data_IF_771018158521
#
_entry.id   IF_771018158521
#
_cell.length_a   1.000
_cell.length_b   1.000
_cell.length_c   1.000
_cell.angle_alpha   90.00
_cell.angle_beta   90.00
_cell.angle_gamma   90.00
#
_symmetry.space_group_name_H-M   'P 1'
#
loop_
_entity.id
_entity.type
_entity.pdbx_description
1 polymer ?
#
# COMPACT_ATOMS: atom_id res chain seq x y z
N UNK A 1 18.94 19.96 -8.66
CA UNK A 1 17.36 20.61 -8.20
C UNK A 1 18.13 20.21 -6.78
N UNK A 2 17.75 21.02 -5.70
CA UNK A 2 17.99 20.61 -4.89
C UNK A 2 17.06 19.40 -4.09
N UNK A 3 17.80 18.75 -3.17
CA UNK A 3 16.70 17.43 -2.53
C UNK A 3 15.61 17.59 -2.21
N UNK A 4 14.43 17.20 -1.90
CA UNK A 4 13.01 17.84 -1.58
C UNK A 4 13.27 17.89 0.16
N UNK A 5 12.84 18.73 0.53
CA UNK A 5 12.94 18.98 1.88
C UNK A 5 11.81 18.39 2.79
N UNK A 6 12.05 17.12 3.64
CA UNK A 6 10.96 17.28 4.61
C UNK A 6 10.89 17.43 5.62
N UNK A 7 9.47 17.89 5.78
CA UNK A 7 9.10 18.48 7.32
C UNK A 7 8.68 17.34 8.30
N UNK A 8 9.41 17.80 9.63
CA UNK A 8 8.56 16.57 10.54
C UNK A 8 6.91 16.86 11.25
N UNK A 9 6.68 16.02 10.70
CA UNK A 9 4.67 15.71 11.51
C UNK A 9 4.97 16.48 12.88
N UNK A 10 4.33 17.28 12.92
CA UNK A 10 3.64 17.67 14.38
C UNK A 10 3.04 16.73 15.45
N UNK A 11 3.36 16.29 16.42
CA UNK A 11 2.73 15.71 17.34
C UNK A 11 1.17 16.02 17.67
N UNK A 12 0.68 17.17 17.34
CA UNK A 12 -0.70 16.98 17.18
C UNK A 12 -1.12 16.75 15.93
N UNK A 13 -0.54 16.48 14.70
CA UNK A 13 -1.19 16.00 13.58
C UNK A 13 -1.40 14.31 13.44
N UNK A 14 -0.09 13.84 14.15
CA UNK A 14 0.50 12.48 14.21
C UNK A 14 -0.33 11.38 14.11
N UNK A 15 -1.24 11.27 14.57
CA UNK A 15 -2.31 9.94 14.63
C UNK A 15 -3.38 10.44 13.59
N UNK A 16 -3.68 11.70 13.00
CA UNK A 16 -4.44 11.86 11.83
C UNK A 16 -3.51 11.66 10.47
N UNK A 17 -2.40 12.06 10.48
CA UNK A 17 -1.23 11.94 9.45
C UNK A 17 -1.00 10.11 9.60
N UNK A 18 -1.04 8.93 10.14
CA UNK A 18 -0.85 7.89 9.93
C UNK A 18 -2.30 7.65 9.26
N UNK A 19 -3.37 7.77 9.79
CA UNK A 19 -5.13 7.43 9.25
C UNK A 19 -4.72 8.37 7.75
N UNK A 20 -4.49 9.79 7.70
CA UNK A 20 -4.78 10.04 5.94
C UNK A 20 -3.11 10.27 5.04
N UNK A 21 -2.29 10.07 6.13
CA UNK A 21 -1.33 10.42 4.99
C UNK A 21 -1.10 11.35 4.25
N UNK A 22 -1.59 12.46 4.89
CA UNK A 22 -1.19 14.08 4.52
C UNK A 22 -2.06 14.18 3.15
N UNK A 23 -3.25 13.80 3.16
CA UNK A 23 -4.04 13.54 1.39
C UNK A 23 -3.58 12.69 0.71
N UNK A 24 -2.25 11.73 0.72
CA UNK A 24 -1.60 10.93 -0.32
C UNK A 24 -2.84 9.91 -1.00
N UNK A 25 -3.51 9.77 -0.09
CA UNK A 25 -4.81 8.31 -0.64
C UNK A 25 -5.86 8.97 -1.42
N UNK A 26 -6.06 10.33 -1.01
CA UNK A 26 -6.79 11.40 -2.53
C UNK A 26 -6.22 11.64 -3.29
N UNK A 27 -4.74 11.98 -3.25
CA UNK A 27 -4.26 12.46 -4.52
C UNK A 27 -3.92 11.15 -5.58
N UNK A 28 -3.58 10.01 -5.04
CA UNK A 28 -3.42 8.88 -5.65
C UNK A 28 -4.90 8.57 -6.54
N UNK A 29 -5.74 9.01 -5.63
CA UNK A 29 -7.67 8.21 -5.58
C UNK A 29 -7.77 8.87 -7.09
N UNK A 30 -6.92 10.48 -7.04
CA UNK A 30 -7.49 11.43 -8.37
C UNK A 30 -6.86 10.96 -9.43
N UNK A 31 -5.81 10.52 -9.37
CA UNK A 31 -5.06 10.26 -10.57
C UNK A 31 -5.65 9.17 -11.35
N UNK A 32 -6.32 7.86 -10.68
CA UNK A 32 -7.14 6.61 -10.83
C UNK A 32 -7.89 7.28 -12.24
N UNK A 33 -8.15 5.78 -13.45
CA UNK A 33 -8.91 6.04 -14.71
C UNK A 33 -10.31 5.42 -14.07
N UNK A 34 -11.35 6.26 -13.39
CA UNK A 34 -12.29 6.16 -12.71
C UNK A 34 -13.78 6.62 -13.54
N UNK A 35 -14.94 5.40 -13.95
CA UNK A 35 -15.85 5.31 -14.87
C UNK A 35 -17.28 5.29 -14.00
N UNK A 36 -17.85 5.96 -13.95
CA UNK A 36 -19.32 5.60 -13.35
C UNK A 36 -19.69 4.43 -13.53
N UNK A 37 -20.21 3.74 -11.88
CA UNK A 37 -20.42 2.49 -11.67
C UNK A 37 -19.91 1.20 -12.09
N UNK A 38 -18.53 1.67 -12.21
CA UNK A 38 -17.66 0.89 -12.46
C UNK A 38 -17.68 -0.25 -11.25
N UNK A 39 -16.63 -1.79 -11.39
CA UNK A 39 -16.37 -2.49 -10.44
C UNK A 39 -14.91 -2.65 -10.08
N UNK A 40 -14.48 -1.85 -8.90
CA UNK A 40 -13.64 -2.01 -8.79
C UNK A 40 -13.23 -3.43 -7.50
N UNK A 41 -12.09 -4.19 -7.89
CA UNK A 41 -11.06 -4.74 -6.75
C UNK A 41 -9.94 -4.26 -5.87
N UNK A 42 -10.38 -3.80 -4.80
CA UNK A 42 -9.10 -3.35 -3.61
C UNK A 42 -8.17 -4.67 -3.38
N UNK A 43 -6.97 -4.48 -3.60
CA UNK A 43 -6.28 -6.04 -3.31
C UNK A 43 -5.52 -5.78 -2.27
N UNK A 44 -5.67 -6.32 -1.34
CA UNK A 44 -5.18 -6.66 0.01
C UNK A 44 -5.47 -5.01 0.40
N UNK A 45 -6.71 -4.74 0.92
CA UNK A 45 -7.63 -3.83 1.09
C UNK A 45 -7.13 -2.91 2.67
N UNK A 46 -6.45 -4.13 3.25
CA UNK A 46 -6.17 -3.42 4.52
C UNK A 46 -7.55 -3.04 5.96
N UNK A 47 -7.08 -2.08 6.53
CA UNK A 47 -8.01 -1.23 7.01
C UNK A 47 -8.93 -0.61 5.96
N UNK A 48 -9.53 -0.76 5.00
CA UNK A 48 -10.03 -0.19 3.85
C UNK A 48 -10.02 1.69 3.38
N UNK A 49 -8.75 2.25 4.10
CA UNK A 49 -8.50 3.59 3.89
C UNK A 49 -8.59 3.68 2.43
N UNK A 50 -8.13 3.43 1.66
CA UNK A 50 -8.26 3.58 0.12
C UNK A 50 -9.56 3.26 -0.39
N UNK A 51 -9.92 2.26 -0.52
CA UNK A 51 -11.38 1.84 -0.89
C UNK A 51 -12.48 2.80 -0.54
N UNK A 52 -12.18 3.36 0.92
CA UNK A 52 -13.44 4.45 1.40
C UNK A 52 -12.56 5.51 0.25
N UNK A 53 -11.31 6.10 0.09
CA UNK A 53 -10.93 7.53 -0.84
C UNK A 53 -11.72 7.44 -2.21
N UNK A 54 -12.14 6.20 -2.52
CA UNK A 54 -12.58 5.89 -3.81
C UNK A 54 -13.47 5.93 -4.11
N UNK A 55 -14.60 5.56 -3.08
CA UNK A 55 -15.92 5.46 -2.57
C UNK A 55 -16.40 7.14 -2.49
N UNK A 56 -15.87 8.27 -1.89
CA UNK A 56 -15.58 9.40 -2.15
C UNK A 56 -15.79 10.13 -3.01
N UNK A 57 -14.83 9.55 -3.53
CA UNK A 57 -14.56 10.45 -5.16
C UNK A 57 -15.65 10.34 -6.15
N UNK A 58 -16.31 8.76 -6.34
CA UNK A 58 -17.60 8.37 -6.66
C UNK A 58 -18.50 7.42 -6.11
N UNK A 59 -19.44 7.70 -4.96
CA UNK A 59 -20.33 7.02 -4.43
C UNK A 59 -21.02 5.68 -5.46
N UNK A 60 -21.09 6.41 -6.56
CA UNK A 60 -21.29 5.11 -7.85
C UNK A 60 -20.63 3.94 -8.08
N UNK A 61 -19.54 3.73 -7.94
CA UNK A 61 -18.77 2.86 -7.51
C UNK A 61 -19.48 1.87 -7.15
N UNK A 62 -18.88 0.30 -7.41
CA UNK A 62 -19.13 -0.78 -6.77
C UNK A 62 -17.47 -1.35 -6.33
N UNK A 63 -17.01 -1.15 -4.86
CA UNK A 63 -15.86 -1.37 -4.38
C UNK A 63 -15.72 -2.90 -4.06
N UNK A 64 -15.19 -3.97 -4.03
CA UNK A 64 -15.19 -5.16 -3.07
C UNK A 64 -13.55 -4.80 -2.85
N UNK A 65 -13.45 -5.02 -1.49
CA UNK A 65 -12.31 -4.47 -0.82
C UNK A 65 -11.92 -6.67 -0.48
N UNK A 66 -10.81 -7.19 -0.50
CA UNK A 66 -10.18 -8.30 0.02
C UNK A 66 -9.36 -8.45 0.88
N UNK A 67 -8.71 -8.93 1.33
CA UNK A 67 -7.58 -8.96 2.44
C UNK A 67 -7.42 -10.56 3.24
N UNK A 68 -6.64 -11.00 3.32
CA UNK A 68 -6.25 -12.06 3.69
C UNK A 68 -6.37 -12.30 5.71
N UNK A 69 -6.45 -11.00 6.38
CA UNK A 69 -6.63 -11.00 7.33
C UNK A 69 -8.07 -10.90 7.77
N UNK A 70 -8.42 -11.68 8.76
CA UNK A 70 -9.39 -11.38 9.72
C UNK A 70 -9.21 -10.26 10.78
N UNK A 71 -8.45 -9.80 11.13
CA UNK A 71 -8.08 -8.52 11.78
C UNK A 71 -8.27 -7.41 10.90
N UNK A 72 -8.08 -7.48 9.42
CA UNK A 72 -7.81 -6.36 8.77
C UNK A 72 -9.15 -6.48 8.80
N UNK A 73 -9.83 -7.14 8.11
CA UNK A 73 -11.47 -7.23 7.48
C UNK A 73 -12.21 -6.83 9.10
N UNK A 74 -12.16 -6.86 10.07
CA UNK A 74 -12.92 -6.54 11.17
C UNK A 74 -12.50 -4.98 11.50
N UNK A 75 -11.39 -4.78 11.22
CA UNK A 75 -11.41 -3.50 11.35
C UNK A 75 -11.66 -2.38 9.99
N UNK A 76 -11.82 -2.96 8.44
CA UNK A 76 -11.99 -2.55 7.68
C UNK A 76 -13.90 -2.43 7.81
N UNK A 77 -14.67 -2.78 7.70
CA UNK A 77 -15.64 -3.14 8.29
C UNK A 77 -16.14 -2.18 9.33
N UNK A 78 -15.38 -1.84 10.24
CA UNK A 78 -15.77 -1.07 11.52
C UNK A 78 -15.94 0.45 11.05
N UNK A 79 -14.73 1.22 9.79
CA UNK A 79 -14.36 2.25 9.20
C UNK A 79 -15.25 2.50 8.31
N UNK A 80 -15.46 1.49 7.33
CA UNK A 80 -16.46 1.43 6.41
C UNK A 80 -17.80 2.23 7.08
N UNK A 81 -18.78 1.37 7.79
CA UNK A 81 -19.73 1.53 8.76
C UNK A 81 -19.47 2.68 9.43
N UNK A 82 -18.78 2.75 9.62
CA UNK A 82 -18.54 4.24 10.44
C UNK A 82 -18.35 5.68 9.90
N UNK A 83 -18.81 5.41 8.59
CA UNK A 83 -18.56 6.56 7.45
C UNK A 83 -19.59 6.27 6.67
N UNK A 84 -20.89 5.37 6.76
CA UNK A 84 -21.78 5.04 5.98
C UNK A 84 -21.38 4.70 4.25
N UNK A 85 -20.50 4.18 4.39
CA UNK A 85 -19.75 3.58 2.73
C UNK A 85 -20.21 2.08 2.79
N UNK A 86 -21.27 1.38 3.22
CA UNK A 86 -21.37 -0.13 3.24
C UNK A 86 -22.08 -0.19 2.03
N UNK A 87 -22.84 0.43 1.97
CA UNK A 87 -23.77 0.68 0.55
C UNK A 87 -22.60 0.48 -1.09
N UNK A 88 -21.37 0.65 -1.30
CA UNK A 88 -20.80 1.18 -1.70
C UNK A 88 -19.43 0.34 -1.91
N UNK A 89 -18.96 -0.10 -0.74
CA UNK A 89 -17.69 -0.66 -0.33
C UNK A 89 -17.99 -2.03 0.07
N UNK A 90 -17.95 -3.35 -0.15
CA UNK A 90 -17.81 -4.13 0.14
C UNK A 90 -16.85 -5.28 0.78
N UNK A 91 -16.36 -6.40 1.61
CA UNK A 91 -15.71 -7.26 2.41
C UNK A 91 -15.63 -8.27 2.21
N UNK A 92 -14.28 -8.85 1.38
CA UNK A 92 -14.25 -10.58 1.26
C UNK A 92 -13.00 -10.45 2.10
N UNK A 93 -13.07 -11.31 3.29
CA UNK A 93 -11.65 -12.37 3.09
C UNK A 93 -11.40 -13.51 2.01
N UNK A 94 -10.16 -13.06 1.57
CA UNK A 94 -9.60 -13.86 0.51
C UNK A 94 -8.56 -13.44 0.19
N UNK A 95 -7.69 -14.55 -0.25
CA UNK A 95 -6.24 -14.96 -0.47
C UNK A 95 -5.89 -13.97 -2.15
N UNK A 96 -5.36 -12.67 -1.93
CA UNK A 96 -5.19 -11.98 -3.43
C UNK A 96 -4.11 -12.81 -4.41
N UNK A 97 -3.45 -14.27 -4.14
CA UNK A 97 -2.88 -15.15 -4.76
C UNK A 97 -4.26 -16.10 -5.51
N UNK A 98 -4.98 -15.95 -5.23
CA UNK A 98 -5.79 -17.28 -5.46
C UNK A 98 -7.79 -16.50 -5.62
N UNK A 99 -7.83 -15.94 -6.38
CA UNK A 99 -9.03 -14.96 -6.51
C UNK A 99 -10.31 -16.07 -7.10
N UNK A 100 -11.40 -15.97 -6.02
CA UNK A 100 -12.23 -16.95 -6.57
C UNK A 100 -13.47 -16.16 -6.97
N UNK A 101 -13.37 -14.97 -7.99
CA UNK A 101 -14.18 -14.66 -9.49
C UNK A 101 -14.11 -15.24 -10.38
N UNK A 102 -15.26 -14.99 -11.05
CA UNK A 102 -14.72 -15.15 -12.66
C UNK A 102 -13.94 -14.47 -13.29
N UNK A 103 -13.20 -14.56 -14.33
CA UNK A 103 -12.70 -14.03 -15.26
C UNK A 103 -13.22 -13.31 -15.58
N UNK A 104 -12.44 -11.64 -15.93
CA UNK A 104 -13.06 -10.15 -17.03
C UNK A 104 -14.57 -9.58 -15.81
N UNK A 105 -14.32 -10.05 -14.59
CA UNK A 105 -14.70 -9.36 -13.75
C UNK A 105 -15.00 -7.62 -13.53
N UNK A 106 -13.99 -7.49 -13.25
CA UNK A 106 -13.75 -5.96 -12.62
C UNK A 106 -12.86 -5.17 -13.26
N UNK A 107 -13.23 -4.14 -13.85
CA UNK A 107 -12.87 -2.59 -14.62
C UNK A 107 -12.07 -1.84 -13.86
N UNK A 108 -11.57 -2.16 -13.27
CA UNK A 108 -10.46 -1.20 -12.00
C UNK A 108 -10.00 -2.52 -10.68
N UNK A 109 -8.86 -2.67 -10.70
CA UNK A 109 -8.20 -3.40 -9.98
C UNK A 109 -7.30 -2.45 -9.21
N UNK A 110 -7.14 -2.16 -8.17
CA UNK A 110 -6.23 -1.12 -7.19
C UNK A 110 -5.63 -1.89 -6.14
N UNK A 111 -3.99 -1.44 -5.55
CA UNK A 111 -3.76 -1.90 -4.68
C UNK A 111 -2.58 -0.57 -3.41
N UNK A 112 -2.98 -0.81 -2.65
CA UNK A 112 -1.80 0.91 -2.00
C UNK A 112 -1.29 0.50 -1.20
N UNK A 113 0.31 0.28 -1.32
CA UNK A 113 1.00 -0.21 -0.21
C UNK A 113 1.10 -1.23 0.43
N UNK A 114 0.72 -2.12 -0.13
CA UNK A 114 0.76 -3.44 0.56
C UNK A 114 0.97 -4.50 -0.29
N UNK A 115 1.97 -4.41 -1.16
CA UNK A 115 2.89 -5.37 -2.09
C UNK A 115 3.79 -6.04 -1.04
N UNK A 116 4.63 -4.97 0.05
CA UNK A 116 5.18 -5.46 0.54
C UNK A 116 4.66 -6.76 1.96
N UNK A 117 3.63 -6.39 2.86
CA UNK A 117 2.96 -7.51 2.98
C UNK A 117 3.13 -9.14 2.13
N UNK A 118 2.29 -8.58 1.17
CA UNK A 118 2.39 -9.86 0.54
C UNK A 118 3.60 -10.61 -0.01
N UNK A 119 4.78 -9.69 0.08
CA UNK A 119 6.03 -10.21 -0.34
C UNK A 119 6.49 -10.61 1.01
N UNK A 120 6.46 -10.44 2.06
CA UNK A 120 6.49 -11.33 3.10
C UNK A 120 6.55 -12.06 3.64
N UNK A 121 5.00 -12.53 3.51
CA UNK A 121 4.12 -13.83 3.84
C UNK A 121 4.05 -14.96 2.36
N UNK A 122 4.42 -14.22 1.67
CA UNK A 122 4.38 -14.98 0.27
C UNK A 122 5.64 -15.38 -0.96
N UNK A 123 6.72 -14.10 -0.78
CA UNK A 123 7.77 -13.96 -1.26
C UNK A 123 7.36 -13.62 -2.75
N UNK A 124 8.46 -12.85 -3.40
CA UNK A 124 8.23 -12.41 -4.94
C UNK A 124 7.21 -13.40 -5.98
N UNK A 125 6.94 -14.51 -5.55
CA UNK A 125 6.22 -15.14 -6.03
C UNK A 125 5.22 -14.72 -5.96
N UNK A 126 4.39 -14.69 -4.40
CA UNK A 126 2.74 -14.73 -4.43
C UNK A 126 2.57 -12.66 -4.93
N UNK A 127 3.85 -12.31 -5.17
CA UNK A 127 3.33 -11.05 -5.43
C UNK A 127 2.88 -11.19 -7.02
N UNK A 128 3.71 -11.68 -7.74
CA UNK A 128 3.84 -12.49 -8.97
C UNK A 128 2.22 -13.11 -9.43
N UNK A 129 2.17 -13.50 -8.49
CA UNK A 129 0.82 -14.93 -8.63
C UNK A 129 -0.32 -13.50 -8.62
N UNK A 130 -0.34 -12.75 -7.56
CA UNK A 130 -1.13 -11.43 -7.68
C UNK A 130 -1.28 -10.47 -8.76
N UNK A 131 -0.25 -10.60 -9.45
CA UNK A 131 -0.40 -10.33 -10.94
C UNK A 131 -1.26 -10.98 -12.13
N UNK A 132 -0.73 -11.95 -12.06
CA UNK A 132 -1.90 -12.97 -12.70
C UNK A 132 -3.37 -13.17 -12.84
N UNK A 133 -3.66 -13.14 -11.18
CA UNK A 133 -4.67 -13.42 -10.56
C UNK A 133 -5.51 -12.28 -10.92
N UNK A 134 -4.81 -10.73 -10.72
CA UNK A 134 -5.53 -9.25 -11.66
C UNK A 134 -6.29 -9.25 -12.78
N UNK A 135 -4.73 -10.16 -13.77
CA UNK A 135 -5.17 -9.81 -14.74
C UNK A 135 -6.38 -10.79 -15.33
N UNK A 136 -6.92 -11.97 -14.76
CA UNK A 136 -7.67 -12.92 -15.05
C UNK A 136 -8.49 -12.30 -14.41
N UNK A 137 -9.09 -11.40 -13.30
CA UNK A 137 -10.58 -11.19 -13.21
C UNK A 137 -10.67 -9.55 -14.05
N UNK A 138 -9.61 -8.92 -14.15
CA UNK A 138 -10.07 -7.55 -14.69
C UNK A 138 -10.68 -7.52 -16.29
N UNK A 139 -11.36 -6.80 -17.04
CA UNK A 139 -12.08 -7.53 -18.04
C UNK A 139 -11.00 -6.82 -18.65
N UNK A 140 -10.62 -7.62 -20.33
CA UNK A 140 -10.38 -6.86 -21.36
C UNK A 140 -9.86 -5.64 -21.82
N UNK A 141 -8.46 -4.97 -21.44
CA UNK A 141 -8.48 -3.25 -21.38
C UNK A 141 -9.16 -2.75 -19.93
N UNK A 142 -9.18 -3.15 -19.28
CA UNK A 142 -9.64 -3.06 -17.69
C UNK A 142 -8.31 -2.47 -17.03
N UNK A 143 -7.83 -1.77 -15.79
CA UNK A 143 -6.87 -1.00 -15.39
C UNK A 143 -6.70 -2.00 -13.76
N UNK A 144 -4.87 -1.92 -14.20
CA UNK A 144 -4.39 -2.25 -12.40
C UNK A 144 -3.47 -0.88 -12.38
N UNK A 145 -4.15 -0.43 -10.87
CA UNK A 145 -3.21 0.93 -10.58
C UNK A 145 -3.01 0.69 -9.17
N UNK A 146 -1.54 0.96 -8.76
CA UNK A 146 -1.00 0.03 -7.58
C UNK A 146 -0.08 0.96 -6.94
N UNK A 147 0.26 1.17 -6.13
CA UNK A 147 1.38 2.49 -5.25
C UNK A 147 2.55 1.33 -4.36
N UNK A 148 3.36 1.82 -4.98
CA UNK A 148 4.81 1.13 -4.31
C UNK A 148 5.71 2.01 -3.75
N UNK A 149 7.13 1.66 -3.25
CA UNK A 149 8.08 2.29 -2.18
C UNK A 149 9.10 1.94 -2.94
N UNK A 150 9.67 1.52 -3.99
CA UNK A 150 10.92 1.27 -4.71
C UNK A 150 11.85 1.66 -4.23
N UNK A 151 13.24 0.81 -3.44
CA UNK A 151 13.73 1.20 -2.38
C UNK A 151 15.23 2.19 -3.21
N UNK A 152 15.19 1.58 -4.36
CA UNK A 152 15.93 2.53 -5.06
C UNK A 152 15.83 3.63 -6.01
N UNK A 153 14.87 4.12 -5.24
CA UNK A 153 14.44 5.27 -5.65
C UNK A 153 13.40 6.66 -4.35
N UNK A 154 14.84 6.03 -3.29
CA UNK A 154 14.67 7.00 -2.29
C UNK A 154 15.24 8.14 -2.51
N UNK A 155 15.17 9.50 -2.19
CA UNK A 155 15.41 10.54 -2.41
C UNK A 155 16.61 11.00 -1.27
N UNK A 156 15.69 10.57 0.10
CA UNK A 156 16.44 11.01 1.04
C UNK A 156 17.06 10.22 2.00
N UNK A 157 17.84 11.04 3.08
CA UNK A 157 17.82 9.24 3.99
C UNK A 157 16.73 8.83 5.07
N UNK A 158 15.62 9.80 5.02
CA UNK A 158 14.64 9.47 6.18
C UNK A 158 13.68 8.31 5.23
N UNK A 159 13.73 8.73 3.71
CA UNK A 159 12.85 7.56 2.70
C UNK A 159 13.70 6.26 3.00
N UNK A 160 14.87 6.58 2.69
CA UNK A 160 15.89 5.40 2.47
C UNK A 160 15.43 4.33 3.94
N UNK A 161 15.50 5.21 5.13
CA UNK A 161 15.71 4.63 6.18
C UNK A 161 14.00 3.80 6.50
N UNK A 162 12.88 3.91 6.02
CA UNK A 162 12.08 4.12 6.05
C UNK A 162 11.75 2.43 5.32
N UNK A 163 12.64 2.44 4.44
CA UNK A 163 12.42 1.18 3.52
C UNK A 163 13.18 0.36 4.18
N UNK A 164 14.62 0.40 4.71
CA UNK A 164 15.20 -0.48 5.29
C UNK A 164 14.89 -1.00 6.62
N UNK A 165 14.71 -0.22 7.66
CA UNK A 165 13.96 -0.40 8.86
C UNK A 165 12.45 -1.30 8.36
N UNK A 166 11.92 -0.60 8.28
CA UNK A 166 10.41 -2.30 7.25
C UNK A 166 10.92 -3.13 7.31
N UNK A 167 12.15 -2.83 6.04
CA UNK A 167 12.30 -4.65 5.30
C UNK A 167 13.46 -5.78 6.71
N UNK A 168 14.27 -4.94 7.87
CA UNK A 168 14.99 -5.19 8.49
C UNK A 168 14.01 -6.33 9.56
N UNK A 169 12.63 -4.97 10.07
CA UNK A 169 11.92 -5.83 11.49
C UNK A 169 11.19 -6.92 10.67
N UNK A 170 10.94 -7.16 9.30
CA UNK A 170 10.11 -8.19 8.54
C UNK A 170 10.67 -9.12 8.22
N UNK A 171 11.99 -8.94 7.91
CA UNK A 171 13.14 -9.64 6.89
C UNK A 171 12.74 -9.61 5.69
N UNK A 172 11.72 -8.83 5.13
CA UNK A 172 11.69 -8.72 3.78
C UNK A 172 11.68 -7.35 3.10
N UNK A 173 12.34 -7.16 1.64
CA UNK A 173 12.35 -5.86 0.86
C UNK A 173 11.23 -5.65 0.12
N UNK A 174 11.08 -3.99 0.20
CA UNK A 174 10.12 -3.79 -0.65
C UNK A 174 11.08 -4.09 -2.30
N UNK A 175 9.94 -4.60 -3.35
CA UNK A 175 10.82 -4.81 -4.48
C UNK A 175 10.57 -3.76 -5.08
N UNK A 176 11.93 -3.89 -6.08
CA UNK A 176 12.68 -2.56 -7.11
C UNK A 176 11.65 -2.38 -8.12
N UNK A 177 11.34 -1.34 -8.88
CA UNK A 177 10.00 -0.81 -9.13
C UNK A 177 10.33 -1.79 -10.69
N UNK A 178 11.50 -2.21 -11.22
CA UNK A 178 12.01 -2.99 -12.17
C UNK A 178 11.09 -4.14 -12.60
N UNK A 179 11.48 -4.70 -11.14
CA UNK A 179 10.58 -6.32 -10.24
C UNK A 179 9.04 -6.04 -10.80
N UNK A 180 8.32 -4.90 -10.72
CA UNK A 180 7.16 -4.85 -10.72
C UNK A 180 6.60 -4.75 -12.04
N UNK A 181 7.53 -3.98 -12.53
CA UNK A 181 7.09 -3.96 -14.49
C UNK A 181 7.57 -4.94 -14.89
N UNK A 182 8.16 -6.07 -14.69
CA UNK A 182 8.77 -7.38 -15.07
C UNK A 182 7.16 -8.35 -14.63
N UNK A 183 6.38 -8.18 -13.74
CA UNK A 183 5.40 -8.58 -13.21
C UNK A 183 4.11 -8.21 -14.18
N UNK A 184 4.23 -7.09 -13.93
CA UNK A 184 3.04 -6.71 -15.28
C UNK A 184 3.11 -6.89 -16.35
N UNK A 185 4.17 -7.23 -17.08
CA UNK A 185 4.79 -7.51 -18.48
C UNK A 185 4.09 -8.92 -18.71
N UNK A 186 4.66 -9.76 -17.76
CA UNK A 186 4.60 -11.48 -17.37
C UNK A 186 2.78 -11.63 -17.17
N UNK A 187 2.58 -10.77 -16.72
CA UNK A 187 0.79 -10.74 -16.56
C UNK A 187 0.11 -10.16 -18.29
N UNK A 188 0.42 -9.67 -19.06
CA UNK A 188 -0.26 -9.61 -19.72
C UNK A 188 -0.61 -7.95 -19.91
N UNK A 189 -0.41 -7.39 -19.12
CA UNK A 189 -0.50 -5.68 -18.62
C UNK A 189 0.51 -4.95 -19.72
N UNK A 190 0.24 -3.00 -20.35
CA UNK A 190 1.09 -2.84 -20.61
C UNK A 190 0.78 -1.27 -19.88
N UNK A 191 2.02 -1.48 -19.09
CA UNK A 191 2.47 0.24 -18.44
C UNK A 191 1.98 1.41 -18.78
N UNK A 192 1.10 2.11 -18.80
CA UNK A 192 0.44 3.95 -19.31
C UNK A 192 1.60 4.52 -18.74
N UNK A 193 1.59 4.58 -17.35
CA UNK A 193 1.63 5.76 -16.42
C UNK A 193 2.65 5.46 -15.34
N UNK A 194 3.21 5.83 -14.90
CA UNK A 194 4.22 6.14 -13.96
C UNK A 194 4.20 7.54 -12.94
N UNK A 195 3.99 7.72 -12.07
CA UNK A 195 3.64 9.12 -11.21
C UNK A 195 4.14 9.13 -9.98
N UNK A 196 4.80 9.92 -9.02
CA UNK A 196 5.34 10.18 -7.96
C UNK A 196 4.66 11.08 -7.33
N UNK A 197 4.29 10.65 -5.88
CA UNK A 197 3.50 11.39 -5.03
C UNK A 197 4.42 11.65 -3.77
N UNK A 198 4.27 13.02 -3.20
CA UNK A 198 4.99 13.10 -1.84
C UNK A 198 3.89 13.57 -0.47
N UNK A 199 4.43 13.02 0.57
CA UNK A 199 3.88 13.78 1.60
C UNK A 199 4.37 15.00 1.88
N UNK A 200 5.91 14.76 1.55
CA UNK A 200 7.01 16.18 2.15
C UNK A 200 6.96 16.20 3.66
N UNK A 201 6.43 14.62 4.63
CA UNK A 201 6.82 14.79 5.77
C UNK A 201 7.86 13.84 6.09
N UNK A 202 8.11 13.65 7.61
CA UNK A 202 8.83 12.42 8.25
C UNK A 202 8.52 12.67 9.95
N UNK A 203 8.60 11.29 10.00
CA UNK A 203 8.55 10.94 11.72
C UNK A 203 10.14 11.89 12.32
N UNK A 204 9.75 12.63 13.23
CA UNK A 204 10.07 13.03 14.35
C UNK A 204 10.51 11.41 14.79
N UNK A 205 12.09 10.86 15.60
CA UNK A 205 13.27 10.53 16.43
C UNK A 205 11.54 9.64 17.62
N UNK A 206 11.49 10.34 18.24
CA UNK A 206 10.03 9.95 19.01
C UNK A 206 8.87 9.67 18.62
N UNK A 207 8.53 9.74 16.94
CA UNK A 207 7.57 9.31 16.19
C UNK A 207 7.79 7.90 15.88
N UNK A 208 9.39 8.12 15.33
CA UNK A 208 9.87 6.83 14.84
C UNK A 208 9.79 5.66 15.79
N UNK A 209 10.20 5.71 16.95
CA UNK A 209 10.55 5.28 18.12
C UNK A 209 8.72 4.30 18.66
N UNK A 210 8.27 4.94 18.60
CA UNK A 210 6.87 4.49 18.68
C UNK A 210 6.15 3.50 17.41
N UNK A 211 6.54 4.38 16.48
CA UNK A 211 6.01 3.42 15.02
C UNK A 211 6.63 2.06 15.03
N UNK A 212 8.06 1.82 15.06
CA UNK A 212 9.40 0.81 15.35
C UNK A 212 8.11 -0.21 15.85
N UNK A 213 8.36 0.44 17.27
CA UNK A 213 7.44 -0.51 18.52
C UNK A 213 6.18 -1.47 17.97
N UNK A 214 5.00 -0.55 17.38
CA UNK A 214 3.70 -1.24 16.84
C UNK A 214 4.83 -2.04 15.71
N UNK A 215 5.52 -1.68 14.47
CA UNK A 215 5.72 -2.44 13.73
C UNK A 215 5.78 -3.84 14.35
N UNK A 216 7.23 -3.69 14.94
CA UNK A 216 7.55 -4.99 15.79
C UNK A 216 6.66 -6.20 16.08
N UNK A 217 5.66 -5.16 17.04
CA UNK A 217 4.81 -5.94 17.76
C UNK A 217 3.00 -6.58 16.85
N UNK A 218 3.17 -5.72 15.82
CA UNK A 218 1.68 -6.03 14.95
C UNK A 218 2.57 -6.81 13.67
N UNK A 219 3.49 -7.25 13.34
CA UNK A 219 4.32 -8.06 12.14
C UNK A 219 4.02 -9.60 12.90
N UNK A 220 4.20 -10.16 14.06
CA UNK A 220 4.05 -11.10 14.83
C UNK A 220 2.48 -11.32 14.93
N UNK A 221 1.78 -10.99 15.29
CA UNK A 221 0.67 -10.88 15.21
C UNK A 221 -0.69 -10.65 14.30
N UNK A 222 -0.22 -9.99 13.41
CA UNK A 222 -0.72 -9.75 12.33
C UNK A 222 -0.88 -11.13 11.00
N UNK A 223 0.39 -11.19 11.03
CA UNK A 223 1.20 -12.56 9.52
C UNK A 223 1.84 -13.29 10.50
N UNK A 224 1.66 -13.75 11.68
CA UNK A 224 2.28 -14.59 12.59
C UNK A 224 4.22 -14.87 11.77
N UNK A 225 4.89 -14.06 11.55
CA UNK A 225 5.58 -13.67 10.85
C UNK A 225 6.89 -13.07 12.17
N UNK A 226 7.40 -14.21 12.50
CA UNK A 226 8.82 -13.24 13.37
C UNK A 226 9.40 -12.34 12.73
N UNK A 227 9.47 -11.54 13.79
CA UNK A 227 10.13 -10.44 13.60
C UNK A 227 11.51 -9.59 14.26
N UNK A 228 12.01 -9.18 13.86
CA UNK A 228 13.26 -8.64 14.83
C UNK A 228 12.61 -7.44 15.71
N UNK A 229 13.39 -7.27 16.96
CA UNK A 229 12.54 -6.94 18.00
C UNK A 229 13.08 -4.96 17.67
N UNK A 230 12.34 -4.14 18.67
CA UNK A 230 12.75 -2.49 18.79
C UNK A 230 14.25 -2.49 19.16
N UNK A 231 14.38 -3.55 20.41
CA UNK A 231 16.06 -2.99 21.04
C UNK A 231 17.26 -3.92 19.82
N UNK A 232 16.65 -4.50 19.06
CA UNK A 232 17.75 -5.03 17.95
C UNK A 232 17.73 -3.97 16.86
N UNK A 233 16.57 -3.28 16.19
CA UNK A 233 16.36 -2.44 15.46
C UNK A 233 16.52 -1.13 15.77
N UNK A 234 16.79 -0.75 17.10
CA UNK A 234 17.06 0.72 17.62
C UNK A 234 18.40 0.87 17.78
N UNK A 235 19.14 -0.40 17.75
CA UNK A 235 20.44 -0.34 17.82
C UNK A 235 21.49 -0.18 17.06
N UNK A 236 20.47 -0.89 15.65
CA UNK A 236 20.74 -0.71 14.47
C UNK A 236 20.52 0.72 13.58
N UNK A 237 19.57 1.17 13.52
CA UNK A 237 19.20 2.17 12.50
C UNK A 237 18.89 3.74 13.80
N UNK A 238 18.56 3.41 15.14
CA UNK A 238 18.51 4.41 15.69
C UNK A 238 19.41 5.82 15.58
N UNK A 239 20.26 5.46 15.77
CA UNK A 239 21.65 7.18 15.55
C UNK A 239 21.62 7.84 14.59
N UNK A 240 21.04 6.91 12.94
CA UNK A 240 20.82 7.54 11.76
C UNK A 240 19.30 8.50 11.71
N UNK A 241 18.36 7.75 12.74
CA UNK A 241 16.82 8.00 12.35
C UNK A 241 16.99 9.70 13.75
N UNK A 242 17.86 9.23 14.99
CA UNK A 242 18.30 10.45 15.24
C UNK A 242 18.47 12.05 14.81
N UNK A 243 19.23 11.65 13.58
CA UNK A 243 20.23 12.19 13.00
C UNK A 243 18.73 13.26 11.75
N UNK A 244 18.45 12.24 11.23
CA UNK A 244 17.62 12.26 10.01
C UNK A 244 15.73 11.88 10.16
N UNK A 245 15.25 11.85 11.12
CA UNK A 245 14.29 11.15 11.21
C UNK A 245 13.99 9.93 10.50
N UNK A 246 12.39 9.62 10.37
CA UNK A 246 12.29 8.54 9.63
C UNK A 246 10.96 9.13 8.68
N UNK A 247 10.88 8.53 7.37
CA UNK A 247 10.37 8.50 6.45
C UNK A 247 9.14 7.46 6.88
N UNK A 248 7.84 7.82 6.14
CA UNK A 248 6.47 7.40 6.39
C UNK A 248 5.73 7.30 5.05
N UNK A 249 5.43 6.54 4.08
CA UNK A 249 5.19 6.79 2.69
C UNK A 249 5.52 8.28 2.30
N UNK A 250 6.63 8.85 3.04
CA UNK A 250 7.15 10.06 2.17
C UNK A 250 6.78 10.64 0.80
N UNK A 251 7.31 9.36 0.30
CA UNK A 251 7.78 9.08 -1.46
C UNK A 251 6.85 7.80 -1.98
N UNK A 252 5.62 8.10 -2.84
CA UNK A 252 5.43 6.82 -3.28
C UNK A 252 5.18 6.73 -4.88
N UNK A 253 5.36 5.35 -4.99
CA UNK A 253 5.41 5.33 -6.75
C UNK A 253 3.80 4.84 -7.36
N UNK A 254 3.18 5.17 -7.96
CA UNK A 254 1.97 5.00 -8.76
C UNK A 254 2.44 4.61 -9.71
N UNK A 255 2.14 2.88 -9.88
CA UNK A 255 1.92 2.37 -11.66
C UNK A 255 0.69 2.26 -12.08
N UNK A 256 0.45 2.43 -12.90
CA UNK A 256 -0.99 2.62 -13.85
C UNK A 256 -0.86 2.01 -15.03
N UNK A 257 -1.62 0.97 -15.06
CA UNK A 257 -1.51 -0.47 -16.05
C UNK A 257 -2.81 -0.25 -16.72
N UNK A 258 -2.59 -1.10 -17.98
CA UNK A 258 -3.94 -1.61 -18.76
C UNK A 258 -3.70 -2.98 -19.08
N UNK A 259 -4.91 -4.17 -18.93
CA UNK A 259 -4.63 -5.23 -19.24
C UNK A 259 -4.89 -5.50 -21.00
N UNK A 260 -4.23 -5.59 -21.51
CA UNK A 260 -3.87 -6.65 -22.94
C UNK A 260 -5.12 -7.01 -23.16
N UNK A 261 -5.64 -6.70 -24.55
CA UNK A 261 -6.90 -7.43 -25.26
C UNK A 261 -6.77 -8.81 -24.63
#
# INVERSE_FOLDING_TARGET
MGMPEESFISEQDFPDYIAKLNGLRTRVAEALPLEPRMRVLDVATGSAYFAMELAKRDPTLKILGIDSSDRSIRIADRNIRGRWLDTVVSLIKMDATRLEFPASTFGLATNFLSFDDVHMTKEARGVREVFHEVARVLKPRGYFCFAVMPPEEAETTAQRLECEVSSFIRGSTWLPALRYQEFLRGAGFTLLKREVHYTHQKMSPDQAKRRVTAICNDTLKMYGVDANTFEETWRRFGPEIEEHGLGYCSRVVLMMARRNA
#
